data_IF_036679758379
#
_entry.id   IF_036679758379
#
_cell.length_a   1.000
_cell.length_b   1.000
_cell.length_c   1.000
_cell.angle_alpha   90.00
_cell.angle_beta   90.00
_cell.angle_gamma   90.00
#
_symmetry.space_group_name_H-M   'P 1'
#
loop_
_entity.id
_entity.type
_entity.pdbx_description
1 polymer ?
#
# COMPACT_ATOMS: atom_id res chain seq x y z
N UNK A 1 47.70 34.54 -16.84
CA UNK A 1 46.73 33.92 -17.69
C UNK A 1 46.79 32.53 -17.33
N UNK A 2 46.36 31.24 -16.46
CA UNK A 2 46.07 30.66 -15.88
C UNK A 2 44.55 30.35 -15.88
N UNK A 3 44.28 29.44 -16.85
CA UNK A 3 42.99 29.10 -16.55
C UNK A 3 42.85 27.50 -15.86
N UNK A 4 42.22 27.63 -14.43
CA UNK A 4 41.87 27.09 -13.70
C UNK A 4 41.42 26.21 -13.93
N UNK A 5 41.02 25.42 -14.41
CA UNK A 5 40.14 24.07 -14.66
C UNK A 5 39.88 23.22 -13.08
N UNK A 6 38.83 23.96 -12.62
CA UNK A 6 38.67 23.32 -11.36
C UNK A 6 37.45 22.21 -11.35
N UNK A 7 37.77 21.33 -11.67
CA UNK A 7 37.81 20.19 -10.95
C UNK A 7 36.20 19.61 -10.00
N UNK A 8 35.26 18.58 -10.76
CA UNK A 8 33.87 18.33 -10.00
C UNK A 8 33.02 18.49 -8.67
N UNK A 9 32.38 18.95 -8.72
CA UNK A 9 31.57 19.07 -7.16
C UNK A 9 30.22 18.09 -8.24
N UNK A 10 30.69 16.58 -8.31
CA UNK A 10 29.19 15.89 -7.80
C UNK A 10 28.53 16.21 -7.09
N UNK A 11 27.86 17.02 -7.10
CA UNK A 11 26.45 17.36 -5.91
C UNK A 11 25.97 15.86 -5.68
N UNK A 12 26.18 15.69 -4.41
CA UNK A 12 25.62 14.52 -3.80
C UNK A 12 24.38 15.11 -4.16
N UNK A 13 23.45 14.11 -5.06
CA UNK A 13 22.05 13.95 -5.30
C UNK A 13 21.85 13.45 -3.69
N UNK A 14 21.27 14.34 -3.21
CA UNK A 14 20.22 13.93 -2.17
C UNK A 14 19.27 13.18 -2.84
N UNK A 15 19.39 11.83 -2.42
CA UNK A 15 18.45 10.43 -2.82
C UNK A 15 17.37 11.34 -1.73
N UNK A 16 16.69 11.83 -1.83
CA UNK A 16 15.20 12.48 -1.13
C UNK A 16 15.12 10.67 -1.21
N UNK A 17 14.24 10.24 -0.14
CA UNK A 17 13.36 8.84 0.17
C UNK A 17 12.47 8.98 -1.04
N UNK A 18 12.93 8.27 -1.96
CA UNK A 18 11.85 8.12 -3.33
C UNK A 18 10.58 7.95 -2.80
N UNK A 19 9.62 8.98 -2.79
CA UNK A 19 8.43 8.76 -2.26
C UNK A 19 7.85 7.37 -3.52
N UNK A 20 7.22 6.38 -3.04
CA UNK A 20 7.08 5.42 -3.98
C UNK A 20 6.05 5.77 -5.04
N UNK A 21 6.87 5.39 -6.84
CA UNK A 21 6.54 6.51 -7.35
C UNK A 21 5.10 5.30 -7.25
N UNK A 22 3.82 6.37 -7.20
CA UNK A 22 2.59 5.72 -7.39
C UNK A 22 2.49 6.09 -8.52
N UNK A 23 2.64 4.83 -9.43
CA UNK A 23 2.34 4.84 -11.22
C UNK A 23 1.02 5.79 -11.26
N UNK A 24 0.77 6.48 -12.56
CA UNK A 24 -0.21 7.30 -12.70
C UNK A 24 -1.34 6.61 -12.68
N UNK A 25 -2.42 6.76 -11.59
CA UNK A 25 -3.63 5.49 -11.69
C UNK A 25 -3.58 4.48 -10.49
N UNK A 26 -2.51 4.58 -9.84
CA UNK A 26 -2.45 2.93 -8.92
C UNK A 26 -3.08 4.08 -7.80
N UNK A 27 -3.49 4.09 -6.71
CA UNK A 27 -4.14 3.64 -5.38
C UNK A 27 -3.17 2.92 -4.22
N UNK A 28 -2.97 3.77 -3.72
CA UNK A 28 -2.05 3.20 -2.12
C UNK A 28 -2.93 2.57 -1.04
N UNK A 29 -2.52 2.04 -0.62
CA UNK A 29 -3.38 0.75 0.27
C UNK A 29 -2.73 0.26 1.18
N UNK A 30 -2.87 1.31 2.42
CA UNK A 30 -2.09 0.90 4.17
C UNK A 30 -3.07 0.02 4.87
N UNK A 31 -2.40 -1.32 4.77
CA UNK A 31 -3.26 -2.19 5.60
C UNK A 31 -2.29 -2.04 7.41
N UNK A 32 -3.20 -2.03 8.18
CA UNK A 32 -2.09 -2.00 9.40
C UNK A 32 -3.34 -3.13 10.28
N UNK A 33 -2.37 -4.26 10.85
CA UNK A 33 -3.05 -5.61 11.35
C UNK A 33 -2.55 -5.30 12.93
N UNK A 34 -3.48 -5.34 13.90
CA UNK A 34 -3.17 -5.66 15.06
C UNK A 34 -3.39 -6.89 15.53
N UNK A 35 -3.62 -7.74 14.79
CA UNK A 35 -3.88 -9.11 15.05
C UNK A 35 -3.81 -10.22 13.89
N UNK A 36 -3.41 -11.24 14.09
CA UNK A 36 -3.05 -11.98 12.67
C UNK A 36 -4.06 -12.52 11.80
N UNK A 37 -3.81 -11.79 11.05
CA UNK A 37 -5.24 -11.55 9.63
C UNK A 37 -4.60 -11.66 8.19
N UNK A 38 -5.78 -12.60 7.44
CA UNK A 38 -5.06 -13.14 6.28
C UNK A 38 -5.61 -11.91 5.44
N UNK A 39 -5.03 -11.16 4.68
CA UNK A 39 -5.23 -10.43 3.30
C UNK A 39 -5.37 -11.18 1.66
N UNK A 40 -5.76 -10.66 0.82
CA UNK A 40 -5.79 -11.11 -0.19
C UNK A 40 -6.55 -9.52 -0.94
N UNK A 41 -5.66 -9.22 -1.96
CA UNK A 41 -6.07 -7.75 -2.66
C UNK A 41 -5.45 -8.38 -4.32
N UNK A 42 -6.69 -7.76 -5.02
CA UNK A 42 -7.02 -8.29 -6.41
C UNK A 42 -7.05 -7.20 -6.75
N UNK A 43 -6.44 -6.95 -7.88
CA UNK A 43 -6.35 -5.52 -8.67
C UNK A 43 -7.25 -5.44 -9.98
N UNK A 44 -7.68 -4.61 -10.45
CA UNK A 44 -8.91 -4.57 -11.98
C UNK A 44 -8.56 -5.81 -13.06
N UNK A 45 -7.27 -6.17 -13.26
CA UNK A 45 -7.17 -7.36 -14.08
C UNK A 45 -7.67 -8.49 -13.60
N UNK A 46 -8.02 -8.67 -12.73
CA UNK A 46 -8.38 -9.90 -11.58
C UNK A 46 -7.39 -10.54 -11.15
N UNK A 47 -6.06 -10.04 -10.83
CA UNK A 47 -4.80 -11.00 -11.03
C UNK A 47 -4.80 -10.35 -9.10
N UNK A 48 -4.31 -11.37 -8.32
CA UNK A 48 -3.93 -11.07 -6.93
C UNK A 48 -2.65 -10.39 -6.84
N UNK A 49 -3.05 -9.73 -6.63
CA UNK A 49 -1.19 -8.57 -5.58
C UNK A 49 -0.77 -8.71 -4.74
N UNK A 50 -1.74 -8.99 -3.79
CA UNK A 50 -1.30 -9.66 -2.19
C UNK A 50 -2.39 -10.93 -1.64
N UNK A 51 -1.57 -11.67 -1.39
CA UNK A 51 -2.78 -13.24 -1.30
C UNK A 51 -1.47 -13.83 0.47
N UNK A 52 -1.67 -13.20 1.57
CA UNK A 52 -0.85 -13.81 2.80
C UNK A 52 -1.92 -13.63 4.10
N UNK A 53 -1.43 -14.09 4.99
CA UNK A 53 -1.30 -14.05 6.48
C UNK A 53 -0.66 -13.83 6.80
N UNK A 54 -0.87 -12.14 7.66
CA UNK A 54 -0.26 -10.90 7.89
C UNK A 54 -0.14 -11.06 9.53
N UNK A 55 1.13 -11.06 10.67
CA UNK A 55 0.99 -11.38 11.68
C UNK A 55 0.58 -9.83 12.36
N UNK A 56 0.33 -10.11 13.79
CA UNK A 56 -0.16 -8.90 14.26
C UNK A 56 1.01 -7.82 15.05
N UNK A 57 0.77 -6.63 14.65
CA UNK A 57 1.50 -5.30 14.48
C UNK A 57 2.06 -5.20 13.18
N UNK A 58 2.03 -5.82 12.24
CA UNK A 58 2.57 -5.48 11.07
C UNK A 58 1.61 -4.56 10.06
N UNK A 59 2.07 -4.29 9.09
CA UNK A 59 1.67 -3.08 7.90
C UNK A 59 1.62 -3.45 6.84
N UNK A 60 1.19 -3.30 6.22
CA UNK A 60 1.66 -3.49 4.76
C UNK A 60 0.88 -2.93 3.67
N UNK A 61 1.71 -2.26 2.83
CA UNK A 61 1.35 -1.22 1.90
C UNK A 61 1.48 -1.49 0.79
N UNK A 62 0.53 -1.23 -0.10
CA UNK A 62 0.33 -2.23 -1.49
C UNK A 62 -0.61 -1.03 -2.22
N UNK A 63 0.26 -0.43 -3.48
CA UNK A 63 0.20 -0.08 -4.95
C UNK A 63 -1.07 -0.46 -5.90
N UNK A 64 -2.35 -0.19 -5.94
CA UNK A 64 -2.99 -0.64 -7.28
C UNK A 64 -4.05 0.03 -7.55
N UNK A 65 -4.28 -0.01 -9.07
CA UNK A 65 -5.18 0.21 -9.46
C UNK A 65 -6.67 -0.04 -9.23
N UNK A 66 -7.77 1.09 -9.30
CA UNK A 66 -9.10 0.80 -9.08
C UNK A 66 -9.69 -0.31 -10.22
N UNK A 67 -10.82 -0.76 -10.31
CA UNK A 67 -11.30 -1.44 -9.28
C UNK A 67 -10.52 -2.40 -8.49
N UNK A 68 -10.37 -2.14 -7.25
CA UNK A 68 -9.49 -3.24 -6.20
C UNK A 68 -10.40 -4.18 -5.32
N UNK A 69 -10.55 -5.64 -5.58
CA UNK A 69 -11.42 -6.46 -4.63
C UNK A 69 -9.86 -6.66 -3.56
N UNK A 70 -10.26 -6.21 -2.22
CA UNK A 70 -10.00 -6.62 -0.72
C UNK A 70 -10.46 -7.81 0.25
N UNK A 71 -10.22 -8.98 0.49
CA UNK A 71 -10.53 -10.22 1.17
C UNK A 71 -9.58 -9.70 2.59
N UNK A 72 -10.31 -9.52 3.61
CA UNK A 72 -9.61 -9.47 4.98
C UNK A 72 -10.13 -10.40 5.94
N UNK A 73 -9.94 -11.22 6.30
CA UNK A 73 -9.92 -12.21 7.71
C UNK A 73 -9.54 -11.59 8.58
N UNK A 74 -10.59 -12.21 9.66
CA UNK A 74 -10.55 -10.91 10.99
C UNK A 74 -10.48 -9.73 11.31
N UNK A 75 -11.08 -8.67 10.48
CA UNK A 75 -10.98 -7.78 9.31
C UNK A 75 -11.81 -6.71 10.87
N UNK A 76 -12.12 -6.80 11.92
CA UNK A 76 -12.39 -6.35 12.81
C UNK A 76 -10.94 -6.03 13.44
N UNK A 77 -10.25 -6.44 13.38
CA UNK A 77 -8.56 -6.09 13.80
C UNK A 77 -7.63 -5.59 13.04
N UNK A 78 -8.13 -4.91 11.87
CA UNK A 78 -7.40 -4.48 10.47
C UNK A 78 -8.07 -2.93 10.29
N UNK A 79 -6.99 -2.07 10.15
CA UNK A 79 -7.36 -0.67 9.95
C UNK A 79 -6.54 -0.37 8.17
N UNK A 80 -8.04 -0.16 7.77
CA UNK A 80 -7.79 -0.42 5.82
C UNK A 80 -7.22 1.58 5.85
N UNK A 81 -5.78 2.15 5.22
CA UNK A 81 -6.52 2.84 4.48
C UNK A 81 -6.49 3.11 2.96
N UNK A 82 -7.05 3.63 2.35
CA UNK A 82 -6.88 3.90 0.69
C UNK A 82 -6.83 5.07 0.39
N UNK A 83 -5.86 5.48 -0.05
CA UNK A 83 -5.22 7.01 -0.40
C UNK A 83 -5.46 7.79 0.28
N UNK A 84 -4.60 7.98 1.16
CA UNK A 84 -4.51 8.68 2.27
C UNK A 84 -6.22 8.78 3.22
N UNK A 85 -6.94 8.14 2.74
CA UNK A 85 -8.57 7.91 3.82
C UNK A 85 -8.63 6.40 4.43
N UNK A 86 -8.88 7.05 5.70
CA UNK A 86 -9.22 5.75 6.44
C UNK A 86 -10.56 4.83 5.52
N UNK A 87 -10.69 3.90 5.61
CA UNK A 87 -11.77 3.43 5.17
C UNK A 87 -12.22 2.35 6.51
N UNK A 88 -13.73 2.32 6.96
CA UNK A 88 -14.20 1.31 7.67
C UNK A 88 -14.45 0.20 7.07
N UNK A 89 -13.92 -0.85 7.17
CA UNK A 89 -14.32 -2.59 6.91
C UNK A 89 -15.60 -2.86 7.66
N UNK A 90 -15.66 -2.24 9.26
CA UNK A 90 -16.95 -2.75 9.79
C UNK A 90 -18.22 -3.25 8.50
N UNK A 91 -18.41 -2.56 8.51
CA UNK A 91 -19.76 -2.64 7.01
C UNK A 91 -19.78 -3.64 6.29
N UNK A 92 -18.62 -3.78 5.64
CA UNK A 92 -18.17 -5.14 4.84
C UNK A 92 -17.45 -6.39 5.29
N UNK A 93 -17.51 -6.39 7.21
CA UNK A 93 -17.80 -7.85 7.53
C UNK A 93 -18.36 -8.71 7.48
N UNK A 94 -18.67 -9.89 7.31
CA UNK A 94 -19.45 -11.09 7.42
C UNK A 94 -18.83 -11.94 8.20
N UNK A 95 -19.18 -12.56 9.10
CA UNK A 95 -18.85 -13.40 10.31
C UNK A 95 -17.66 -12.93 10.86
N UNK A 96 -16.26 -12.93 10.11
CA UNK A 96 -14.50 -12.71 10.49
C UNK A 96 -14.04 -12.13 9.23
N UNK A 97 -14.57 -11.80 8.04
CA UNK A 97 -13.71 -11.46 6.47
C UNK A 97 -15.12 -10.76 6.49
N UNK A 98 -14.22 -9.40 5.87
CA UNK A 98 -14.36 -8.18 5.24
C UNK A 98 -14.33 -8.34 3.91
N UNK A 99 -15.00 -7.95 3.10
CA UNK A 99 -15.27 -8.21 1.51
C UNK A 99 -15.55 -6.41 0.84
N UNK A 100 -14.83 -5.80 0.51
CA UNK A 100 -14.74 -4.99 -0.42
C UNK A 100 -14.55 -4.60 -1.71
N UNK A 101 -15.15 -3.64 -2.40
CA UNK A 101 -13.91 -3.58 -3.55
C UNK A 101 -13.90 -1.86 -3.33
N UNK A 102 -13.02 -1.55 -3.91
CA UNK A 102 -12.36 0.10 -3.87
C UNK A 102 -12.62 0.70 -5.34
N UNK A 103 -12.81 1.57 -5.54
CA UNK A 103 -12.92 2.14 -6.98
C UNK A 103 -12.08 3.61 -6.45
#
# INVERSE_FOLDING_TARGET
>A
MIPVDSAVAATRAWTAPEAPVVMEGQKRLVLEFLKESWVEVRGRDGRRLLSQLNPAGTHKVIDGAPPISLVIGNAAYVHLTFDDKPVDLKPYVKVEVARLTLE
#
